data_IF_323626420658
#
_entry.id   IF_323626420658
#
_cell.length_a   1.000
_cell.length_b   1.000
_cell.length_c   1.000
_cell.angle_alpha   90.00
_cell.angle_beta   90.00
_cell.angle_gamma   90.00
#
_symmetry.space_group_name_H-M   'P 1'
#
loop_
_entity.id
_entity.type
_entity.pdbx_description
1 polymer ?
#
# COMPACT_ATOMS: atom_id res chain seq x y z
N UNK A 1 -38.10 -12.08 12.46
CA UNK A 1 -37.70 -13.28 12.44
C UNK A 1 -37.78 -13.52 10.81
N UNK A 2 -36.24 -13.09 10.71
CA UNK A 2 -35.82 -13.78 9.14
C UNK A 2 -34.25 -13.09 9.07
N UNK A 3 -33.87 -14.48 9.73
CA UNK A 3 -32.55 -15.13 9.63
C UNK A 3 -32.74 -16.57 8.54
N UNK A 4 -31.20 -16.65 7.76
CA UNK A 4 -31.36 -17.49 6.55
C UNK A 4 -31.29 -17.12 5.55
N UNK A 5 -30.66 -16.07 5.28
CA UNK A 5 -29.87 -16.16 3.58
C UNK A 5 -28.06 -15.99 3.52
N UNK A 6 -27.60 -16.56 4.70
CA UNK A 6 -26.21 -16.95 4.80
C UNK A 6 -25.56 -17.92 4.41
N UNK A 7 -25.01 -18.12 2.73
CA UNK A 7 -24.79 -18.98 2.57
C UNK A 7 -23.04 -19.11 3.11
N UNK A 8 -22.72 -19.51 4.57
CA UNK A 8 -21.69 -20.20 5.22
C UNK A 8 -21.55 -21.29 5.73
N UNK A 9 -21.28 -22.41 5.66
CA UNK A 9 -20.87 -23.45 6.33
C UNK A 9 -20.19 -22.99 7.67
N UNK A 10 -21.03 -23.73 8.63
CA UNK A 10 -20.85 -23.38 10.35
C UNK A 10 -19.21 -24.16 10.68
N UNK A 11 -18.75 -25.20 9.81
CA UNK A 11 -17.76 -25.92 10.19
C UNK A 11 -16.15 -25.03 9.68
N UNK A 12 -16.72 -24.23 8.96
CA UNK A 12 -14.97 -23.84 8.24
C UNK A 12 -15.02 -21.86 9.00
N UNK A 13 -13.92 -22.33 9.81
CA UNK A 13 -13.53 -21.33 10.44
C UNK A 13 -12.84 -19.73 9.57
N UNK A 14 -12.72 -19.99 8.13
CA UNK A 14 -12.17 -19.06 7.23
C UNK A 14 -13.82 -18.30 6.89
N UNK A 15 -15.08 -18.91 7.48
CA UNK A 15 -16.36 -18.11 6.90
C UNK A 15 -16.83 -17.33 8.04
N UNK A 16 -16.30 -16.59 8.19
CA UNK A 16 -16.40 -14.91 8.77
C UNK A 16 -17.20 -14.32 8.36
N UNK A 17 -18.37 -13.74 9.20
CA UNK A 17 -19.08 -12.53 8.08
C UNK A 17 -18.03 -11.80 7.37
N UNK A 18 -18.26 -11.30 6.43
CA UNK A 18 -17.27 -10.09 5.62
C UNK A 18 -17.45 -8.79 6.14
N UNK A 19 -16.69 -8.60 7.39
CA UNK A 19 -16.97 -7.13 7.93
C UNK A 19 -16.57 -6.15 6.90
N UNK A 20 -15.87 -6.67 6.43
CA UNK A 20 -15.30 -5.53 5.47
C UNK A 20 -16.22 -5.01 4.21
N UNK A 21 -17.00 -6.03 3.69
CA UNK A 21 -18.24 -5.44 3.21
C UNK A 21 -19.06 -4.21 3.51
N UNK A 22 -18.61 -3.79 5.04
CA UNK A 22 -19.55 -2.45 5.47
C UNK A 22 -18.56 -1.53 5.73
N UNK A 23 -17.29 -1.71 4.97
CA UNK A 23 -16.02 -0.52 5.01
C UNK A 23 -15.99 -0.36 3.58
N UNK A 24 -16.14 0.68 3.30
CA UNK A 24 -16.46 1.92 2.03
C UNK A 24 -15.19 2.49 2.04
N UNK A 25 -14.63 3.49 0.42
CA UNK A 25 -14.17 4.39 0.43
C UNK A 25 -14.70 5.95 0.63
N UNK A 26 -15.13 6.86 1.32
CA UNK A 26 -15.53 8.33 1.11
C UNK A 26 -14.75 8.82 0.28
N UNK A 27 -13.43 9.11 0.36
CA UNK A 27 -12.49 9.76 -0.51
C UNK A 27 -10.70 9.10 -0.47
N UNK A 28 -10.04 9.39 -1.60
CA UNK A 28 -8.46 9.08 -1.61
C UNK A 28 -7.83 10.31 -1.77
N UNK A 29 -6.81 10.27 -1.05
CA UNK A 29 -6.03 11.73 -1.41
C UNK A 29 -4.45 10.85 -1.93
N UNK A 30 -4.19 10.16 -2.82
CA UNK A 30 -3.36 9.44 -3.54
C UNK A 30 -2.33 10.99 -3.32
N UNK A 31 -0.80 10.94 -3.03
CA UNK A 31 0.24 11.67 -2.86
C UNK A 31 1.59 11.09 -3.60
N UNK A 32 1.56 10.52 -4.92
CA UNK A 32 2.62 10.17 -5.34
C UNK A 32 4.24 10.87 -4.74
N UNK A 33 5.25 9.39 -4.05
CA UNK A 33 6.95 9.83 -4.10
C UNK A 33 7.30 10.47 -5.19
N UNK A 34 8.15 11.47 -4.74
CA UNK A 34 8.08 12.38 -5.91
C UNK A 34 9.23 11.33 -7.01
N UNK A 35 10.03 10.87 -6.35
CA UNK A 35 11.47 9.91 -7.66
C UNK A 35 10.98 8.49 -7.85
N UNK A 36 11.09 8.49 -9.14
CA UNK A 36 11.39 6.71 -9.52
C UNK A 36 12.06 6.36 -9.22
N UNK A 37 12.56 4.99 -9.17
CA UNK A 37 13.59 4.20 -9.34
C UNK A 37 13.71 3.23 -10.85
N UNK A 38 14.56 3.78 -11.61
CA UNK A 38 14.60 3.76 -13.04
C UNK A 38 14.99 2.38 -13.31
N UNK A 39 16.42 2.50 -12.91
CA UNK A 39 17.23 1.51 -13.17
C UNK A 39 18.29 1.14 -12.70
N UNK A 40 19.31 0.73 -12.41
CA UNK A 40 20.48 0.24 -11.63
C UNK A 40 21.64 -0.78 -12.60
N UNK A 41 22.84 -0.47 -12.07
CA UNK A 41 24.05 -1.05 -12.78
C UNK A 41 24.83 -1.16 -11.28
N UNK A 42 25.16 -2.65 -10.72
CA UNK A 42 25.80 -2.84 -9.86
C UNK A 42 24.92 -2.57 -8.77
N UNK A 43 25.73 -1.31 -8.08
CA UNK A 43 26.05 -1.19 -6.35
C UNK A 43 24.92 0.38 -6.93
N UNK A 44 25.17 0.77 -8.03
CA UNK A 44 24.66 2.41 -8.23
C UNK A 44 23.04 1.96 -8.80
N UNK A 45 22.22 2.91 -8.42
CA UNK A 45 20.65 3.13 -8.77
C UNK A 45 20.09 4.19 -9.27
N UNK A 46 19.64 4.50 -10.17
CA UNK A 46 19.35 5.83 -11.48
C UNK A 46 17.86 6.18 -10.55
N UNK A 47 17.54 7.05 -10.03
CA UNK A 47 16.35 8.01 -9.78
C UNK A 47 15.97 9.14 -10.10
N UNK A 48 14.94 9.30 -11.10
CA UNK A 48 14.75 10.53 -11.61
C UNK A 48 13.24 11.06 -10.82
N UNK A 49 13.08 12.13 -10.96
CA UNK A 49 11.67 12.91 -10.60
C UNK A 49 10.73 12.39 -11.48
N UNK A 50 9.46 12.11 -11.24
CA UNK A 50 8.51 11.77 -11.94
C UNK A 50 8.01 12.60 -13.36
N UNK A 51 7.98 13.37 -12.88
CA UNK A 51 7.93 14.64 -13.85
C UNK A 51 8.91 14.89 -15.07
N UNK A 52 10.41 14.59 -14.38
CA UNK A 52 11.49 13.95 -15.21
C UNK A 52 12.18 15.43 -15.51
N UNK A 53 11.86 16.65 -14.74
CA UNK A 53 12.25 17.74 -14.50
C UNK A 53 13.41 17.87 -14.04
N UNK A 54 14.11 17.07 -13.22
CA UNK A 54 15.53 17.06 -12.57
C UNK A 54 16.61 16.22 -12.98
N UNK A 55 18.01 16.03 -13.15
CA UNK A 55 18.77 15.57 -13.30
C UNK A 55 18.91 13.82 -13.05
N UNK A 56 18.99 12.67 -13.75
CA UNK A 56 19.29 11.27 -12.96
C UNK A 56 19.77 11.85 -11.75
N UNK A 57 19.30 11.42 -10.12
CA UNK A 57 20.69 10.91 -9.18
C UNK A 57 21.33 9.41 -9.43
N UNK A 58 22.32 9.30 -9.18
CA UNK A 58 23.02 7.66 -9.35
C UNK A 58 23.46 8.14 -7.63
N UNK A 59 22.85 6.95 -7.12
CA UNK A 59 23.00 6.75 -5.65
C UNK A 59 23.20 5.21 -5.18
N UNK A 60 23.76 5.11 -4.15
CA UNK A 60 23.88 3.85 -3.27
C UNK A 60 23.31 3.53 -2.24
N UNK A 61 23.50 2.47 -1.30
CA UNK A 61 22.36 1.71 -0.39
C UNK A 61 23.83 2.49 0.62
N UNK A 62 23.11 3.63 1.55
CA UNK A 62 23.69 4.12 2.33
C UNK A 62 23.36 6.37 1.94
N UNK A 63 23.33 6.19 0.69
CA UNK A 63 23.17 8.11 0.09
C UNK A 63 21.54 8.01 0.19
N UNK A 64 21.53 9.44 0.76
CA UNK A 64 20.09 10.18 0.73
C UNK A 64 20.18 10.85 -0.42
N UNK A 65 18.60 10.47 -1.18
CA UNK A 65 17.93 11.08 -2.39
C UNK A 65 17.93 12.66 -2.18
N UNK A 66 18.40 13.66 -3.14
CA UNK A 66 18.76 14.59 -3.14
C UNK A 66 17.36 15.47 -3.31
N UNK A 67 17.12 16.65 -2.49
CA UNK A 67 15.74 17.28 -2.20
C UNK A 67 14.97 16.26 -1.37
N UNK A 68 15.13 15.17 -0.45
CA UNK A 68 14.41 14.88 0.29
C UNK A 68 15.24 14.06 1.86
N UNK A 69 14.80 14.02 2.89
CA UNK A 69 15.18 13.11 3.93
C UNK A 69 15.14 11.74 3.71
N UNK A 70 14.86 10.86 2.41
CA UNK A 70 14.86 9.64 2.28
C UNK A 70 16.39 8.85 2.13
N UNK A 71 16.78 7.90 2.80
CA UNK A 71 17.64 7.24 2.49
C UNK A 71 17.75 5.87 2.02
N UNK A 72 18.75 5.62 1.06
CA UNK A 72 18.57 4.10 0.52
C UNK A 72 19.05 3.26 1.67
N UNK A 73 18.24 2.21 1.68
CA UNK A 73 18.43 1.36 3.44
C UNK A 73 18.82 0.10 2.81
N UNK A 74 18.16 0.05 1.74
CA UNK A 74 18.24 -1.61 1.07
C UNK A 74 17.88 -1.88 -0.02
N UNK A 75 18.44 -2.65 -1.33
CA UNK A 75 18.16 -3.49 -2.54
C UNK A 75 17.86 -4.69 -2.63
N UNK A 76 16.52 -5.18 -3.19
CA UNK A 76 16.51 -6.18 -3.27
C UNK A 76 15.73 -6.42 -4.80
N UNK A 77 16.97 -7.45 -5.66
CA UNK A 77 16.71 -7.88 -6.87
C UNK A 77 15.68 -8.53 -6.81
N UNK A 78 14.55 -8.48 -7.76
CA UNK A 78 13.70 -9.34 -7.71
C UNK A 78 13.05 -9.59 -9.58
N UNK A 79 12.40 -11.04 -9.52
CA UNK A 79 11.89 -10.90 -11.06
C UNK A 79 10.33 -11.35 -10.88
N UNK A 80 9.85 -11.40 -11.81
CA UNK A 80 8.31 -11.68 -11.44
C UNK A 80 8.37 -11.99 -12.97
N UNK A 81 7.39 -13.45 -13.27
CA UNK A 81 6.61 -13.21 -14.63
C UNK A 81 5.38 -12.39 -15.00
N UNK A 82 5.26 -11.52 -15.71
CA UNK A 82 4.04 -11.08 -16.84
C UNK A 82 3.53 -11.75 -17.03
N UNK A 83 1.97 -11.23 -17.55
CA UNK A 83 0.96 -12.12 -18.00
C UNK A 83 1.36 -12.95 -19.11
N UNK A 84 2.78 -13.04 -20.02
CA UNK A 84 2.74 -13.30 -21.03
C UNK A 84 3.67 -14.60 -20.48
N UNK A 85 4.21 -14.38 -19.28
CA UNK A 85 5.39 -15.64 -18.46
C UNK A 85 6.97 -14.59 -19.11
N UNK A 86 7.01 -13.95 -19.41
CA UNK A 86 8.07 -13.03 -19.86
C UNK A 86 8.59 -12.48 -18.06
N UNK A 87 9.66 -12.75 -17.64
CA UNK A 87 10.75 -12.81 -16.59
C UNK A 87 10.55 -11.22 -16.40
N UNK A 88 10.25 -10.21 -15.95
CA UNK A 88 10.26 -8.80 -15.81
C UNK A 88 11.17 -8.39 -14.44
N UNK A 89 12.25 -7.44 -14.45
CA UNK A 89 12.60 -6.82 -13.49
C UNK A 89 11.88 -5.80 -12.83
N UNK A 90 11.45 -6.71 -11.19
CA UNK A 90 10.15 -5.39 -10.09
C UNK A 90 11.41 -5.62 -9.20
N UNK A 91 12.23 -5.60 -9.27
CA UNK A 91 13.44 -5.27 -8.08
C UNK A 91 12.68 -3.96 -7.32
N UNK A 92 13.47 -3.80 -5.86
CA UNK A 92 12.67 -3.22 -5.14
C UNK A 92 13.73 -2.32 -3.97
N UNK A 93 13.91 -0.83 -4.21
CA UNK A 93 14.78 0.02 -3.11
C UNK A 93 13.37 0.57 -2.13
N UNK A 94 13.99 0.09 -0.59
CA UNK A 94 13.72 -0.18 0.31
C UNK A 94 14.44 1.68 0.93
N UNK A 95 13.70 2.35 0.77
CA UNK A 95 14.15 4.11 1.59
C UNK A 95 13.73 4.16 2.95
N UNK A 96 14.48 4.66 3.57
CA UNK A 96 13.94 5.25 5.01
C UNK A 96 14.39 6.71 5.36
N UNK A 97 12.78 7.43 5.96
CA UNK A 97 13.58 8.76 6.15
C UNK A 97 14.21 8.67 7.39
N UNK A 98 15.10 9.30 7.55
CA UNK A 98 16.32 10.25 8.35
C UNK A 98 15.83 10.12 10.18
N UNK A 99 14.47 11.06 9.87
CA UNK A 99 14.14 10.89 11.89
C UNK A 99 13.72 10.09 11.70
N UNK A 100 12.16 9.81 10.77
CA UNK A 100 10.71 9.24 11.67
C UNK A 100 10.94 8.06 11.33
N UNK A 101 12.19 7.20 11.15
CA UNK A 101 11.97 5.70 10.20
C UNK A 101 10.67 5.54 9.03
N UNK A 102 10.02 6.21 8.60
CA UNK A 102 8.70 5.71 7.75
C UNK A 102 9.79 5.48 6.48
N UNK A 103 9.30 4.62 5.90
CA UNK A 103 9.90 3.47 5.02
C UNK A 103 8.82 3.37 3.34
N UNK A 104 9.19 3.54 2.10
CA UNK A 104 8.93 3.79 0.90
C UNK A 104 9.39 3.03 0.12
N UNK A 105 8.81 1.98 -0.37
CA UNK A 105 9.62 0.61 -1.08
C UNK A 105 9.23 1.43 -2.82
N UNK A 106 10.32 2.24 -3.52
CA UNK A 106 10.55 1.80 -5.15
C UNK A 106 10.72 0.44 -5.77
N UNK A 107 9.25 0.28 -6.06
CA UNK A 107 9.65 -0.82 -7.37
C UNK A 107 10.51 -0.61 -8.59
N UNK A 108 11.28 -1.08 -8.85
CA UNK A 108 11.55 -0.73 -10.59
C UNK A 108 10.20 -0.13 -11.53
N UNK A 109 10.79 1.23 -12.39
CA UNK A 109 9.91 1.88 -13.18
C UNK A 109 8.36 1.97 -13.02
N UNK A 110 7.80 1.85 -11.48
CA UNK A 110 6.97 2.08 -11.04
C UNK A 110 6.91 3.58 -10.17
N UNK A 111 5.62 4.35 -10.63
CA UNK A 111 5.58 5.03 -9.13
C UNK A 111 5.09 4.86 -7.83
N UNK A 112 5.87 5.15 -6.77
CA UNK A 112 5.40 4.80 -5.22
C UNK A 112 4.14 5.57 -4.73
N UNK A 113 3.51 4.92 -4.04
CA UNK A 113 2.49 5.94 -2.95
C UNK A 113 3.23 6.27 -1.66
N UNK A 114 3.20 7.74 -1.53
CA UNK A 114 3.90 8.25 -0.09
C UNK A 114 3.25 8.40 0.60
N UNK A 115 4.15 7.94 1.71
CA UNK A 115 3.63 7.91 3.25
C UNK A 115 2.55 9.10 3.46
N UNK A 116 2.47 9.92 2.78
CA UNK A 116 1.50 10.93 3.25
C UNK A 116 0.11 10.58 2.60
N UNK A 117 0.16 9.75 1.84
CA UNK A 117 -1.25 9.48 1.36
C UNK A 117 -2.42 9.14 2.07
N UNK A 118 -3.59 9.53 2.25
CA UNK A 118 -4.53 8.63 2.99
C UNK A 118 -5.98 8.71 2.26
N UNK A 119 -6.36 7.57 2.95
CA UNK A 119 -7.91 7.44 2.92
C UNK A 119 -8.94 7.30 3.82
N UNK A 120 -9.41 8.12 3.74
CA UNK A 120 -11.07 8.32 4.55
C UNK A 120 -12.13 7.09 4.04
N UNK A 121 -12.12 6.49 5.57
CA UNK A 121 -13.36 5.14 5.45
C UNK A 121 -14.25 5.33 5.95
N UNK A 122 -15.08 4.54 5.84
CA UNK A 122 -16.94 4.81 6.37
C UNK A 122 -16.61 3.16 6.76
N UNK A 123 -17.37 2.94 7.88
CA UNK A 123 -17.76 1.98 8.38
C UNK A 123 -19.22 1.94 8.83
N UNK A 124 -19.80 1.02 8.35
CA UNK A 124 -21.73 0.98 8.96
C UNK A 124 -22.18 -0.16 9.45
N UNK A 125 -21.03 -0.69 9.80
CA UNK A 125 -21.16 -1.83 11.34
C UNK A 125 -21.44 -0.37 12.62
N UNK A 126 -22.58 -0.98 13.29
CA UNK A 126 -22.85 -0.47 14.36
C UNK A 126 -23.20 0.97 14.62
N UNK A 127 -23.60 1.38 13.24
CA UNK A 127 -23.71 2.68 13.35
C UNK A 127 -22.79 3.64 12.07
N UNK A 128 -22.56 4.35 11.06
CA UNK A 128 -21.65 5.12 10.68
C UNK A 128 -20.25 5.64 11.43
N UNK A 129 -19.81 5.27 11.06
CA UNK A 129 -18.21 5.63 11.79
C UNK A 129 -16.77 6.14 10.78
N UNK A 130 -17.36 7.79 10.39
CA UNK A 130 -15.85 7.93 9.27
C UNK A 130 -14.23 8.20 10.31
N UNK A 131 -13.46 7.42 9.36
CA UNK A 131 -12.09 7.62 10.29
C UNK A 131 -11.07 7.83 8.83
N UNK A 132 -10.09 8.51 9.09
CA UNK A 132 -8.76 8.94 8.18
C UNK A 132 -7.60 7.38 8.77
N UNK A 133 -7.03 7.24 7.37
CA UNK A 133 -5.76 5.90 7.83
C UNK A 133 -4.92 6.35 6.60
N UNK A 134 -3.99 6.74 7.05
CA UNK A 134 -2.71 7.51 6.56
C UNK A 134 -2.02 5.79 5.94
N UNK A 135 -1.16 5.96 4.82
CA UNK A 135 -0.33 4.98 3.97
C UNK A 135 0.56 4.19 5.30
N UNK A 136 0.78 3.04 5.56
CA UNK A 136 1.30 2.48 6.59
C UNK A 136 0.50 2.44 7.85
N UNK A 137 -0.22 2.97 8.21
CA UNK A 137 -1.02 2.54 9.02
C UNK A 137 -1.78 2.06 9.60
N UNK A 138 -1.53 1.50 10.72
CA UNK A 138 -2.82 0.32 11.03
C UNK A 138 -3.99 0.69 11.59
N UNK A 139 -5.09 0.13 11.74
CA UNK A 139 -6.52 -0.05 12.23
C UNK A 139 -6.90 -0.78 12.50
N UNK A 140 -8.04 -1.48 13.55
CA UNK A 140 -8.68 -2.26 13.12
C UNK A 140 -10.26 -2.23 13.11
N UNK A 141 -10.82 -3.20 13.28
CA UNK A 141 -12.51 -2.61 13.00
C UNK A 141 -13.22 -3.49 14.03
N UNK A 142 -14.13 -2.85 14.63
CA UNK A 142 -15.05 -3.40 15.80
C UNK A 142 -15.81 -4.68 14.72
N UNK A 143 -16.78 -5.48 15.52
CA UNK A 143 -16.58 -6.13 16.68
C UNK A 143 -15.21 -7.35 17.21
N UNK A 144 -14.25 -7.18 15.88
CA UNK A 144 -13.49 -8.09 15.87
C UNK A 144 -11.94 -7.34 15.91
N UNK A 145 -11.80 -6.37 16.93
CA UNK A 145 -10.16 -5.64 17.56
C UNK A 145 -9.24 -6.32 17.49
N UNK A 146 -9.39 -7.94 17.35
CA UNK A 146 -8.15 -8.70 17.68
C UNK A 146 -7.44 -8.33 15.99
N UNK A 147 -8.15 -8.13 14.79
CA UNK A 147 -7.78 -8.02 13.62
C UNK A 147 -7.86 -6.66 13.18
N UNK A 148 -5.79 -6.66 12.75
CA UNK A 148 -5.06 -5.32 12.46
C UNK A 148 -4.64 -5.72 11.03
N UNK A 149 -5.59 -4.21 10.21
CA UNK A 149 -5.10 -4.28 9.04
C UNK A 149 -4.79 -3.00 8.68
N UNK A 150 -3.83 -2.90 7.62
CA UNK A 150 -3.21 -2.07 7.20
C UNK A 150 -3.29 -1.28 5.61
N UNK A 151 -3.20 -0.07 5.75
CA UNK A 151 -3.33 0.70 4.63
C UNK A 151 -1.86 0.76 3.55
N UNK A 152 -1.70 -0.42 2.42
CA UNK A 152 -0.76 -0.52 2.07
C UNK A 152 -0.81 -0.17 0.79
N UNK A 153 -1.54 0.62 -0.08
CA UNK A 153 -2.04 1.49 -1.19
C UNK A 153 -3.00 2.31 -1.15
N UNK A 154 -2.92 3.36 -1.52
CA UNK A 154 -4.00 4.89 -2.13
C UNK A 154 -4.10 4.89 -3.63
N UNK A 155 -5.10 4.48 -4.25
CA UNK A 155 -5.48 5.06 -5.19
C UNK A 155 -6.68 5.85 -5.85
N UNK A 156 -6.68 6.70 -6.67
CA UNK A 156 -8.11 7.60 -6.23
C UNK A 156 -9.10 6.87 -6.53
N UNK A 157 -9.64 5.71 -6.74
CA UNK A 157 -10.80 5.08 -6.61
C UNK A 157 -11.07 4.09 -6.04
N UNK A 158 -9.56 3.39 -5.12
CA UNK A 158 -9.76 2.49 -4.52
C UNK A 158 -8.33 2.70 -3.00
N UNK A 159 -8.95 2.05 -2.05
CA UNK A 159 -7.98 2.00 -1.22
C UNK A 159 -7.36 0.34 -0.69
N UNK A 160 -5.92 0.29 -0.79
CA UNK A 160 -5.88 -1.26 -0.79
C UNK A 160 -5.18 -1.52 1.20
N UNK A 161 -5.73 -2.54 1.38
CA UNK A 161 -5.35 -2.52 2.79
C UNK A 161 -4.98 -4.93 2.94
N UNK A 162 -4.58 -4.92 3.53
CA UNK A 162 -4.02 -6.11 4.28
C UNK A 162 -4.17 -6.48 5.84
N UNK A 163 -4.76 -7.46 5.83
CA UNK A 163 -4.38 -8.45 7.17
C UNK A 163 -3.32 -8.41 7.64
N UNK A 164 -2.27 -7.82 8.55
CA UNK A 164 -1.51 -7.67 9.15
C UNK A 164 -0.98 -9.46 9.73
N UNK A 165 -2.13 -10.28 10.21
CA UNK A 165 -1.41 -11.69 10.04
C UNK A 165 -1.48 -12.62 8.76
N UNK A 166 -2.33 -11.87 7.94
CA UNK A 166 -2.08 -12.73 6.26
C UNK A 166 -1.56 -11.37 5.34
N UNK A 167 -0.08 -11.14 5.58
CA UNK A 167 -0.33 -10.29 4.65
C UNK A 167 -0.11 -10.22 2.89
N UNK A 168 -0.06 -11.41 3.06
CA UNK A 168 0.20 -11.80 1.02
C UNK A 168 -1.50 -11.46 0.87
N UNK A 169 -2.72 -11.54 1.48
CA UNK A 169 -4.12 -11.07 1.03
C UNK A 169 -4.14 -9.37 0.80
N UNK A 170 -4.19 -9.32 -0.01
CA UNK A 170 -4.48 -7.55 -0.61
C UNK A 170 -6.30 -7.60 -0.25
N UNK A 171 -6.90 -6.44 0.15
CA UNK A 171 -7.69 -6.71 0.04
C UNK A 171 -8.12 -5.17 -1.13
N UNK A 172 -9.00 -5.26 -1.17
CA UNK A 172 -9.14 -3.38 -2.37
C UNK A 172 -10.89 -3.14 -1.77
N UNK A 173 -10.74 -1.67 -1.23
CA UNK A 173 -12.06 -0.85 -0.58
C UNK A 173 -12.07 -0.33 -1.69
N UNK A 174 -13.17 -0.15 -2.51
CA UNK A 174 -14.02 1.01 -3.50
C UNK A 174 -14.82 1.27 -2.83
N UNK A 175 -15.45 2.78 -3.40
CA UNK A 175 -16.45 3.94 -3.19
C UNK A 175 -17.54 2.98 -2.84
N UNK A 176 -18.66 3.51 -2.06
CA UNK A 176 -20.26 2.83 -2.12
C UNK A 176 -20.22 3.30 -3.67
N UNK A 177 -21.22 2.05 -4.44
CA UNK A 177 -21.60 2.41 -5.62
C UNK A 177 -22.91 2.83 -5.24
N UNK A 178 -23.69 4.43 -5.59
CA UNK A 178 -25.04 4.51 -5.28
C UNK A 178 -25.91 3.95 -5.73
#
# INVERSE_FOLDING_TARGET
MDEWQGGTDPTNKDSHPDYLTKLHLVSAKEEPFPFIFSSWVGRTFALNTIDQSEPTQFLKVGDVIGGTDFKIVKFTQKHQPDQYGTKVDVSELLLEHKTTHVQVTLVKEKVATSPQSVATLVYTWGGRREFEVRKDQEFSLKPVEEINYKLIDVQPNKAVIVNTQKPNARIEIGFVNP
#
